data_IF_836417944440
#
_entry.id   IF_836417944440
#
_cell.length_a   1.000
_cell.length_b   1.000
_cell.length_c   1.000
_cell.angle_alpha   90.00
_cell.angle_beta   90.00
_cell.angle_gamma   90.00
#
_symmetry.space_group_name_H-M   'P 1'
#
loop_
_entity.id
_entity.type
_entity.pdbx_description
1 polymer ?
#
# COMPACT_ATOMS: atom_id res chain seq x y z
N UNK A 1 12.23 4.02 -8.91
CA UNK A 1 10.90 3.12 -9.21
C UNK A 1 10.10 3.96 -8.29
N UNK A 2 8.74 4.17 -8.86
CA UNK A 2 7.71 5.34 -8.31
C UNK A 2 6.91 4.61 -7.46
N UNK A 3 5.84 5.11 -6.53
CA UNK A 3 4.68 4.81 -6.24
C UNK A 3 3.88 3.39 -6.46
N UNK A 4 3.68 4.10 -8.04
CA UNK A 4 2.73 3.16 -8.89
C UNK A 4 3.49 1.96 -9.38
N UNK A 5 4.41 1.42 -8.95
CA UNK A 5 5.82 0.61 -9.93
C UNK A 5 5.88 -0.19 -8.66
N UNK A 6 5.61 0.42 -7.34
CA UNK A 6 5.72 -0.24 -5.74
C UNK A 6 4.00 -1.08 -5.51
N UNK A 7 3.52 -0.59 -5.65
CA UNK A 7 2.07 -1.04 -5.60
C UNK A 7 1.75 -1.65 -6.24
N UNK A 8 2.44 -2.22 -7.64
CA UNK A 8 1.77 -2.77 -8.50
C UNK A 8 2.55 -4.00 -7.93
N UNK A 9 3.78 -3.78 -7.66
CA UNK A 9 4.50 -5.15 -7.33
C UNK A 9 4.05 -6.09 -6.14
N UNK A 10 3.42 -4.99 -5.01
CA UNK A 10 3.10 -6.21 -4.26
C UNK A 10 1.36 -6.08 -4.60
N UNK A 11 0.85 -5.78 -5.53
CA UNK A 11 -0.49 -6.76 -6.09
C UNK A 11 0.35 -7.77 -6.20
N UNK A 12 1.08 -8.16 -7.70
CA UNK A 12 1.65 -9.34 -7.69
C UNK A 12 1.58 -10.34 -7.42
N UNK A 13 2.57 -9.56 -5.95
CA UNK A 13 3.51 -10.94 -5.25
C UNK A 13 2.42 -11.44 -4.67
N UNK A 14 1.24 -10.77 -3.89
CA UNK A 14 0.80 -11.22 -3.05
C UNK A 14 -0.64 -11.65 -3.66
N UNK A 15 -1.15 -11.54 -4.93
CA UNK A 15 -1.48 -12.14 -5.38
C UNK A 15 -3.26 -11.31 -5.10
N UNK A 16 -3.00 -10.16 -4.97
CA UNK A 16 -4.19 -8.62 -4.21
C UNK A 16 -5.54 -8.81 -5.51
N UNK A 17 -6.93 -9.33 -5.68
CA UNK A 17 -7.72 -8.94 -6.64
C UNK A 17 -8.17 -7.37 -6.09
N UNK A 18 -8.64 -6.34 -6.95
CA UNK A 18 -9.53 -5.38 -6.72
C UNK A 18 -10.02 -5.26 -5.67
N UNK A 19 -10.72 -6.08 -5.05
CA UNK A 19 -11.73 -6.01 -3.85
C UNK A 19 -10.53 -5.85 -2.63
N UNK A 20 -9.76 -6.85 -2.88
CA UNK A 20 -8.91 -6.94 -1.67
C UNK A 20 -8.05 -5.19 -1.85
N UNK A 21 -7.72 -4.71 -2.55
CA UNK A 21 -6.92 -3.43 -2.69
C UNK A 21 -7.97 -2.26 -2.01
N UNK A 22 -8.86 -2.55 -2.46
CA UNK A 22 -10.24 -1.62 -1.54
C UNK A 22 -9.90 -2.03 -0.25
N UNK A 23 -10.36 -3.29 0.26
CA UNK A 23 -10.16 -3.48 1.18
C UNK A 23 -9.57 -2.69 2.00
N UNK A 24 -7.74 -2.88 1.79
CA UNK A 24 -6.70 -2.97 2.68
C UNK A 24 -6.78 -1.46 2.87
N UNK A 25 -7.15 -0.49 1.71
CA UNK A 25 -7.14 0.85 1.69
C UNK A 25 -8.72 1.32 3.09
N UNK A 26 -9.55 0.59 3.11
CA UNK A 26 -10.31 0.85 4.20
C UNK A 26 -9.95 0.44 5.61
N UNK A 27 -9.32 -0.39 5.17
CA UNK A 27 -8.74 -0.77 6.96
C UNK A 27 -7.96 0.15 7.54
N UNK A 28 -7.09 1.15 6.76
CA UNK A 28 -6.65 2.17 7.23
C UNK A 28 -7.31 3.67 7.15
N UNK A 29 -8.75 3.09 6.81
CA UNK A 29 -9.72 4.93 6.93
C UNK A 29 -9.68 5.91 5.35
N UNK A 30 -9.46 5.10 4.41
CA UNK A 30 -9.56 5.82 3.47
C UNK A 30 -10.24 4.51 2.44
N UNK A 31 -11.56 5.98 1.91
CA UNK A 31 -12.31 4.69 0.93
C UNK A 31 -11.90 5.30 -1.07
N UNK A 32 -11.71 4.31 -1.22
CA UNK A 32 -11.19 4.39 -2.58
C UNK A 32 -12.03 3.84 -3.27
N UNK A 33 -11.99 4.19 -5.01
CA UNK A 33 -13.30 3.73 -5.43
C UNK A 33 -11.99 2.29 -6.55
N UNK A 34 -12.97 1.56 -7.37
CA UNK A 34 -12.49 -0.03 -8.25
C UNK A 34 -11.68 1.20 -9.33
N UNK A 35 -12.27 2.19 -9.75
CA UNK A 35 -11.53 2.77 -10.62
C UNK A 35 -10.70 3.72 -10.24
N UNK A 36 -10.05 4.19 -9.19
CA UNK A 36 -9.31 4.67 -8.66
C UNK A 36 -7.95 3.55 -8.76
N UNK A 37 -7.98 2.26 -8.61
CA UNK A 37 -7.49 1.36 -8.21
C UNK A 37 -7.04 0.98 -9.67
N UNK A 38 -7.75 1.11 -10.01
CA UNK A 38 -7.41 0.50 -12.09
C UNK A 38 -6.41 1.61 -12.45
N UNK A 39 -6.80 3.11 -12.11
CA UNK A 39 -5.65 4.09 -13.00
C UNK A 39 -4.44 4.03 -11.94
N UNK A 40 -4.56 3.59 -10.64
CA UNK A 40 -3.12 3.55 -10.37
C UNK A 40 -2.41 2.11 -10.71
N UNK A 41 -3.15 1.20 -11.17
CA UNK A 41 -2.34 0.50 -11.28
C UNK A 41 -1.27 0.46 -13.15
N UNK A 42 -2.25 1.05 -13.84
CA UNK A 42 -1.83 1.13 -15.00
C UNK A 42 -0.27 1.42 -15.44
N UNK A 43 0.01 1.75 -16.39
CA UNK A 43 2.01 1.52 -17.16
C UNK A 43 1.84 3.51 -16.59
N UNK A 44 2.65 3.71 -16.67
CA UNK A 44 3.44 5.39 -16.86
C UNK A 44 3.33 5.70 -18.25
N UNK A 45 3.01 4.87 -19.38
CA UNK A 45 2.81 5.52 -20.50
C UNK A 45 1.38 5.10 -20.75
N UNK A 46 0.53 4.70 -20.23
CA UNK A 46 -1.07 4.56 -20.34
C UNK A 46 -1.77 6.02 -20.31
N UNK A 47 -2.49 6.50 -21.16
CA UNK A 47 -2.86 7.98 -21.47
C UNK A 47 -3.91 8.10 -20.05
N UNK A 48 -4.60 6.69 -19.13
CA UNK A 48 -5.28 7.05 -18.29
C UNK A 48 -5.05 6.54 -17.01
N UNK A 49 -3.31 6.78 -17.28
CA UNK A 49 -2.32 6.66 -15.61
C UNK A 49 -2.81 8.04 -14.67
N UNK A 50 -2.67 7.58 -13.18
CA UNK A 50 -2.67 8.62 -12.78
C UNK A 50 -1.73 8.00 -11.35
N UNK A 51 -0.65 9.13 -11.41
CA UNK A 51 0.18 9.16 -10.05
C UNK A 51 -0.72 9.00 -8.66
N UNK A 52 0.02 7.88 -7.60
CA UNK A 52 -0.25 7.55 -6.61
C UNK A 52 0.64 8.40 -5.55
N UNK A 53 0.17 9.33 -5.24
CA UNK A 53 0.98 10.40 -4.41
C UNK A 53 1.18 9.08 -2.85
N UNK A 54 2.44 10.14 -2.54
CA UNK A 54 2.90 9.24 -0.82
C UNK A 54 2.15 8.67 -0.22
N UNK A 55 1.16 9.90 0.24
CA UNK A 55 0.12 9.88 1.29
C UNK A 55 -0.59 8.89 1.29
N UNK A 56 -1.28 8.54 -0.41
CA UNK A 56 -2.08 7.35 -0.48
C UNK A 56 -1.11 6.40 -0.91
N UNK A 57 -0.39 6.10 -0.74
CA UNK A 57 0.77 4.53 -0.68
C UNK A 57 0.75 4.50 0.92
N UNK A 58 1.02 5.64 1.68
CA UNK A 58 1.27 5.20 3.50
C UNK A 58 -0.12 4.78 3.72
N UNK A 59 -1.29 5.16 3.19
CA UNK A 59 -2.82 4.20 3.52
C UNK A 59 -2.91 3.05 3.29
N UNK A 60 -2.06 2.71 1.80
CA UNK A 60 -2.21 1.54 0.96
C UNK A 60 -1.36 -0.02 2.61
N UNK A 61 -0.18 1.31 2.28
CA UNK A 61 1.05 -0.01 3.12
C UNK A 61 -0.07 -0.20 4.76
N UNK A 62 -0.53 1.07 5.31
CA UNK A 62 -0.97 0.54 6.91
C UNK A 62 -2.16 0.18 6.94
N UNK A 63 -2.77 0.33 5.57
CA UNK A 63 -4.03 -1.11 5.43
C UNK A 63 -3.57 -2.60 5.81
N UNK A 64 -2.01 -2.75 5.24
CA UNK A 64 -1.59 -3.77 4.75
C UNK A 64 -1.23 -4.55 6.81
N UNK A 65 -0.68 -3.14 7.09
CA UNK A 65 -0.46 -3.62 8.74
C UNK A 65 -1.37 -3.97 9.42
N UNK A 66 -2.91 -3.17 9.09
CA UNK A 66 -3.95 -3.75 10.01
C UNK A 66 -4.48 -4.97 9.77
N UNK A 67 -4.34 -5.04 8.37
CA UNK A 67 -4.96 -6.27 8.25
C UNK A 67 -4.40 -7.72 8.26
N UNK A 68 -2.80 -7.50 8.47
CA UNK A 68 -2.23 -8.84 8.66
C UNK A 68 -1.99 -8.89 10.20
N UNK A 69 -1.39 -7.64 10.90
CA UNK A 69 -1.32 -7.72 12.67
C UNK A 69 -2.83 -7.23 13.18
N UNK A 70 -3.58 -7.13 12.39
CA UNK A 70 -4.82 -6.57 13.28
C UNK A 70 -4.64 -5.21 13.94
N UNK A 71 -6.19 -4.47 14.77
CA UNK A 71 -5.56 -3.39 15.41
C UNK A 71 -5.29 -3.38 16.73
N UNK A 72 -4.19 -3.29 17.35
CA UNK A 72 -3.93 -2.93 19.10
C UNK A 72 -4.33 -1.48 19.40
N UNK A 73 -5.68 -1.91 20.38
CA UNK A 73 -6.11 -1.12 21.02
C UNK A 73 -6.42 -0.31 20.39
N UNK A 74 -7.20 -0.42 19.14
CA UNK A 74 -7.49 0.52 18.53
C UNK A 74 -6.67 1.74 17.41
N UNK A 75 -5.09 1.28 17.83
CA UNK A 75 -4.72 1.98 16.91
C UNK A 75 -4.29 2.20 15.47
N UNK A 76 -4.29 3.11 14.43
CA UNK A 76 -3.72 2.63 13.26
C UNK A 76 -2.47 3.46 12.87
N UNK A 77 -1.50 2.92 12.29
CA UNK A 77 -0.11 3.52 11.85
C UNK A 77 -0.08 5.19 11.31
N UNK A 78 0.90 6.12 11.89
CA UNK A 78 0.40 7.21 10.83
C UNK A 78 0.67 7.52 9.87
N UNK A 79 -0.57 8.21 9.23
CA UNK A 79 -0.29 7.98 7.63
C UNK A 79 0.68 9.28 7.33
N UNK A 80 2.38 8.98 7.08
CA UNK A 80 3.13 10.12 6.25
C UNK A 80 2.78 10.99 4.98
N UNK A 81 2.74 12.16 5.10
CA UNK A 81 2.04 13.01 3.46
C UNK A 81 3.33 12.47 2.89
N UNK A 82 4.89 12.44 3.25
CA UNK A 82 5.83 12.19 2.33
C UNK A 82 6.57 10.94 2.68
N UNK A 83 7.26 9.82 1.60
CA UNK A 83 7.80 8.46 2.22
C UNK A 83 9.04 8.50 1.53
N UNK A 84 9.89 7.69 2.09
CA UNK A 84 11.02 7.11 1.62
C UNK A 84 11.18 6.23 1.17
N UNK A 85 12.30 5.09 0.64
CA UNK A 85 12.32 4.04 0.54
C UNK A 85 12.92 2.85 2.53
N UNK A 86 13.49 3.79 2.91
CA UNK A 86 13.36 3.34 4.39
C UNK A 86 11.95 3.14 5.07
N UNK A 87 11.04 4.04 5.07
CA UNK A 87 9.97 3.75 5.58
C UNK A 87 9.12 3.02 4.80
N UNK A 88 8.99 2.93 3.68
CA UNK A 88 8.38 1.92 3.32
C UNK A 88 8.66 0.33 3.45
N UNK A 89 10.12 0.19 3.67
CA UNK A 89 10.97 -0.89 3.60
C UNK A 89 10.00 -1.60 5.08
N UNK A 90 9.84 -0.46 6.40
CA UNK A 90 9.91 -0.70 7.32
C UNK A 90 8.25 -0.75 7.55
N UNK A 91 7.46 -0.04 7.07
CA UNK A 91 6.11 -0.85 6.88
C UNK A 91 5.84 -1.87 6.39
N UNK A 92 6.13 -2.60 4.91
CA UNK A 92 6.13 -3.55 4.71
C UNK A 92 6.79 -4.53 5.58
N UNK A 93 8.02 -4.35 6.74
CA UNK A 93 8.52 -5.37 7.39
C UNK A 93 7.46 -6.11 8.76
N UNK A 94 6.86 -4.98 8.97
CA UNK A 94 5.86 -4.84 9.87
C UNK A 94 4.90 -5.66 9.44
N UNK A 95 4.08 -4.79 8.28
CA UNK A 95 2.90 -5.58 7.90
C UNK A 95 3.14 -7.07 7.73
N UNK A 96 4.08 -7.24 7.44
CA UNK A 96 4.48 -9.01 6.95
C UNK A 96 4.87 -9.76 8.07
N UNK A 97 5.33 -8.87 8.99
CA UNK A 97 6.37 -9.72 10.29
C UNK A 97 7.97 -10.19 10.42
N UNK A 98 8.14 -9.48 8.90
CA UNK A 98 9.68 -10.18 8.22
C UNK A 98 10.68 -9.75 9.23
N UNK A 99 11.71 -10.67 9.19
CA UNK A 99 12.41 -10.13 9.92
C UNK A 99 13.77 -9.16 9.24
N UNK A 100 14.92 -8.70 9.24
CA UNK A 100 16.09 -8.07 8.68
C UNK A 100 16.01 -8.87 7.82
N UNK A 101 16.56 -10.05 8.07
CA UNK A 101 17.27 -10.81 7.21
C UNK A 101 16.61 -11.37 6.22
N UNK A 102 14.90 -11.61 5.98
CA UNK A 102 14.00 -11.75 5.33
C UNK A 102 13.84 -10.76 4.15
N UNK A 103 14.31 -9.84 4.46
CA UNK A 103 14.33 -8.74 2.83
C UNK A 103 15.50 -8.10 2.19
N UNK A 104 16.66 -8.87 2.66
CA UNK A 104 17.27 -8.63 1.98
C UNK A 104 17.86 -9.63 0.96
#
# INVERSE_FOLDING_TARGET
MNNNSIIRRIRFIFDYNDSKMIELFEFAGKEVTRAEISDWLKKDDDEAFQALNDQKLAFFLNGMIVANRGKKDGEVPIVEKQLNNNIILRKLKIALELKDEDIL
#
